data_IF_221245654090
#
_entry.id   IF_221245654090
#
_cell.length_a   1.000
_cell.length_b   1.000
_cell.length_c   1.000
_cell.angle_alpha   90.00
_cell.angle_beta   90.00
_cell.angle_gamma   90.00
#
_symmetry.space_group_name_H-M   'P 1'
#
loop_
_entity.id
_entity.type
_entity.pdbx_description
1 polymer ?
#
# COMPACT_ATOMS: atom_id res chain seq x y z
N UNK A 1 -18.00 23.63 30.85
CA UNK A 1 -17.19 23.44 30.67
C UNK A 1 -17.41 22.21 30.07
N UNK A 2 -17.36 22.27 28.61
CA UNK A 2 -17.87 22.05 26.99
C UNK A 2 -16.70 22.08 26.07
N UNK A 3 -15.13 21.24 26.49
CA UNK A 3 -14.07 21.53 25.82
C UNK A 3 -13.58 20.40 25.88
N UNK A 4 -14.32 18.90 26.81
CA UNK A 4 -14.07 18.15 26.39
C UNK A 4 -14.02 16.83 25.30
N UNK A 5 -15.22 17.71 25.10
CA UNK A 5 -16.13 16.67 23.85
C UNK A 5 -16.21 16.52 22.65
N UNK A 6 -14.96 17.48 21.87
CA UNK A 6 -15.11 17.47 20.73
C UNK A 6 -13.52 16.97 20.07
N UNK A 7 -12.61 16.69 20.98
CA UNK A 7 -11.38 15.68 20.64
C UNK A 7 -11.50 14.01 20.56
N UNK A 8 -12.41 13.40 20.99
CA UNK A 8 -13.29 12.03 21.11
C UNK A 8 -13.74 11.78 20.04
N UNK A 9 -14.14 12.56 18.60
CA UNK A 9 -14.75 12.35 17.59
C UNK A 9 -13.79 12.64 16.26
N UNK A 10 -12.79 13.01 16.55
CA UNK A 10 -11.86 13.53 15.55
C UNK A 10 -10.70 12.02 15.53
N UNK A 11 -10.91 11.94 16.92
CA UNK A 11 -9.64 9.96 17.15
C UNK A 11 -10.23 8.76 17.08
N UNK A 12 -11.99 9.58 16.29
CA UNK A 12 -12.82 7.71 16.14
C UNK A 12 -12.46 7.57 14.83
N UNK A 13 -11.98 8.37 13.98
CA UNK A 13 -12.03 8.12 13.02
C UNK A 13 -10.36 7.66 12.14
N UNK A 14 -9.83 7.09 13.47
CA UNK A 14 -8.48 6.48 13.02
C UNK A 14 -8.15 5.19 13.57
N UNK A 15 -8.18 4.84 12.36
CA UNK A 15 -8.29 2.97 12.68
C UNK A 15 -9.48 1.80 13.41
N UNK A 16 -10.73 2.14 12.35
CA UNK A 16 -11.48 1.14 12.49
C UNK A 16 -10.71 0.03 10.98
N UNK A 17 -11.01 -1.39 11.80
CA UNK A 17 -10.76 -1.98 10.73
C UNK A 17 -9.45 -2.94 10.73
N UNK A 18 -9.52 -3.82 11.69
CA UNK A 18 -8.39 -5.03 11.81
C UNK A 18 -7.12 -4.65 11.93
N UNK A 19 -6.29 -5.48 13.35
CA UNK A 19 -5.19 -5.94 13.60
C UNK A 19 -4.67 -6.76 12.73
N UNK A 20 -3.91 -5.94 11.56
CA UNK A 20 -3.79 -6.91 10.75
C UNK A 20 -2.28 -6.92 10.42
N UNK A 21 -1.92 -8.34 10.43
CA UNK A 21 -1.36 -8.98 10.50
C UNK A 21 -0.09 -8.71 9.38
N UNK A 22 0.19 -7.52 8.71
CA UNK A 22 0.54 -7.51 7.61
C UNK A 22 0.97 -5.94 7.85
N UNK A 23 2.31 -5.50 7.33
CA UNK A 23 2.83 -3.73 7.16
C UNK A 23 2.41 -3.21 5.50
N UNK A 24 2.60 -2.28 5.55
CA UNK A 24 1.91 -1.57 4.53
C UNK A 24 3.08 -0.45 4.02
N UNK A 25 3.37 -0.39 3.04
CA UNK A 25 4.42 0.60 1.96
C UNK A 25 3.68 0.99 0.94
N UNK A 26 4.17 2.79 0.55
CA UNK A 26 3.52 2.90 -0.74
C UNK A 26 4.66 3.51 -1.67
N UNK A 27 4.60 3.16 -2.83
CA UNK A 27 5.43 3.39 -3.84
C UNK A 27 4.93 3.99 -5.17
N UNK A 28 5.29 4.56 -5.82
CA UNK A 28 5.42 5.43 -7.12
C UNK A 28 5.50 4.37 -7.77
N UNK A 29 5.47 4.29 -8.97
CA UNK A 29 5.42 3.45 -9.98
C UNK A 29 6.10 4.33 -10.66
N UNK A 30 7.57 4.23 -11.29
CA UNK A 30 8.50 5.01 -12.02
C UNK A 30 8.17 4.23 -13.16
N UNK A 31 8.49 2.52 -13.69
CA UNK A 31 8.30 1.45 -15.25
C UNK A 31 7.26 0.84 -14.55
N UNK A 32 6.95 0.46 -16.02
CA UNK A 32 6.08 -0.79 -16.06
C UNK A 32 6.72 -1.53 -17.29
N UNK A 33 6.92 -2.77 -17.04
CA UNK A 33 7.52 -3.62 -18.39
C UNK A 33 6.58 -4.71 -18.46
N UNK A 34 6.69 -5.43 -19.39
CA UNK A 34 5.79 -6.81 -19.80
C UNK A 34 5.71 -7.65 -18.57
N UNK A 35 6.35 -7.59 -18.08
CA UNK A 35 6.62 -8.66 -16.92
C UNK A 35 5.93 -8.17 -15.27
N UNK A 36 6.04 -6.72 -15.35
CA UNK A 36 5.56 -6.73 -13.97
C UNK A 36 5.76 -4.93 -13.87
N UNK A 37 5.81 -4.32 -12.74
CA UNK A 37 6.10 -2.85 -12.32
C UNK A 37 7.09 -2.55 -11.14
N UNK A 38 7.40 -1.72 -11.77
CA UNK A 38 8.36 -0.91 -10.47
C UNK A 38 7.83 -0.08 -10.47
N UNK A 39 8.00 -0.10 -8.89
CA UNK A 39 8.08 1.14 -8.01
C UNK A 39 9.06 1.41 -7.37
N UNK A 40 9.22 2.77 -6.63
CA UNK A 40 9.94 4.18 -5.93
C UNK A 40 9.28 4.43 -4.94
N UNK A 41 9.68 4.17 -3.52
CA UNK A 41 9.46 5.16 -1.97
C UNK A 41 9.93 6.41 -2.54
N UNK A 42 9.46 7.54 -1.50
CA UNK A 42 9.82 8.66 -1.28
C UNK A 42 11.27 8.12 -0.81
N UNK A 43 11.32 7.22 0.59
CA UNK A 43 12.69 7.23 1.40
C UNK A 43 13.73 6.58 0.05
N UNK A 44 13.42 6.24 -0.95
CA UNK A 44 14.47 6.38 -2.11
C UNK A 44 14.81 4.36 -2.03
N UNK A 45 13.57 3.68 -1.32
CA UNK A 45 13.13 2.02 -1.67
C UNK A 45 12.67 1.75 -3.07
N UNK A 46 13.77 1.09 -3.94
CA UNK A 46 12.92 0.29 -5.18
C UNK A 46 12.23 -0.63 -4.77
N UNK A 47 10.99 -0.73 -5.49
CA UNK A 47 10.23 -2.53 -5.74
C UNK A 47 9.96 -2.65 -7.10
N UNK A 48 10.25 -4.36 -6.59
CA UNK A 48 9.66 -5.00 -8.34
C UNK A 48 8.57 -6.11 -7.47
N UNK A 49 7.08 -5.92 -8.24
CA UNK A 49 6.27 -7.00 -8.17
C UNK A 49 5.69 -7.16 -9.60
N UNK A 50 5.27 -8.41 -9.81
CA UNK A 50 5.27 -9.29 -10.78
C UNK A 50 3.72 -9.14 -11.30
N UNK A 51 3.79 -8.86 -12.38
CA UNK A 51 2.03 -8.12 -13.24
C UNK A 51 0.80 -9.43 -12.77
N UNK A 52 1.20 -10.79 -12.09
CA UNK A 52 0.58 -11.70 -11.89
C UNK A 52 0.14 -12.13 -10.46
N UNK A 53 0.81 -10.95 -9.76
CA UNK A 53 0.27 -10.51 -8.15
C UNK A 53 -0.75 -9.54 -8.50
N UNK A 54 -1.53 -8.59 -9.64
CA UNK A 54 -1.66 -8.01 -9.46
C UNK A 54 -3.70 -8.43 -10.10
N UNK A 55 -4.25 -7.63 -9.54
CA UNK A 55 -5.81 -8.28 -10.35
C UNK A 55 -5.33 -7.95 -11.32
N UNK A 56 -6.33 -8.78 -12.17
CA UNK A 56 -6.64 -8.33 -13.45
C UNK A 56 -7.28 -7.18 -14.30
N UNK A 57 -8.24 -6.96 -13.09
CA UNK A 57 -9.03 -5.76 -13.10
C UNK A 57 -8.49 -4.70 -12.78
N UNK A 58 -6.81 -4.11 -12.45
CA UNK A 58 -6.30 -3.02 -11.85
C UNK A 58 -5.58 -2.76 -12.81
N UNK A 59 -5.38 -1.75 -13.48
CA UNK A 59 -4.28 -1.27 -14.31
C UNK A 59 -3.20 -0.04 -13.17
N UNK A 60 -2.10 -0.49 -13.70
CA UNK A 60 -0.91 0.06 -13.10
C UNK A 60 -0.22 0.94 -14.11
N UNK A 61 0.16 2.42 -13.94
CA UNK A 61 0.64 2.82 -15.56
C UNK A 61 2.01 3.74 -14.26
N UNK A 62 3.09 4.24 -15.39
CA UNK A 62 4.01 4.96 -14.42
C UNK A 62 3.20 6.13 -14.16
N UNK A 63 3.50 6.56 -12.81
CA UNK A 63 3.42 8.01 -12.22
C UNK A 63 1.76 7.25 -10.98
N UNK A 64 1.32 5.97 -11.38
CA UNK A 64 0.49 5.80 -10.30
C UNK A 64 1.30 5.46 -9.16
N UNK A 65 0.56 5.82 -7.41
CA UNK A 65 0.52 5.55 -6.23
C UNK A 65 0.14 4.00 -6.14
N UNK A 66 1.14 3.06 -5.75
CA UNK A 66 0.62 2.07 -5.11
C UNK A 66 0.82 1.65 -3.73
N UNK A 67 0.08 1.26 -3.20
CA UNK A 67 0.01 0.90 -1.74
C UNK A 67 0.06 -0.93 -1.73
N UNK A 68 1.53 -1.77 -1.23
CA UNK A 68 1.99 -2.71 -1.13
C UNK A 68 1.59 -3.13 0.27
N UNK A 69 0.86 -4.68 0.29
CA UNK A 69 0.82 -5.44 1.69
C UNK A 69 1.49 -6.16 2.04
N UNK A 70 2.08 -6.50 2.94
CA UNK A 70 3.49 -7.79 3.08
C UNK A 70 3.12 -8.02 4.54
N UNK A 71 3.23 -9.08 4.57
CA UNK A 71 3.25 -10.23 5.49
C UNK A 71 4.15 -10.27 6.10
N UNK A 72 3.65 -10.00 7.97
CA UNK A 72 5.09 -9.77 9.51
C UNK A 72 5.28 -11.01 9.25
N UNK A 73 5.00 -12.42 8.49
CA UNK A 73 5.39 -13.57 9.50
C UNK A 73 6.61 -14.03 8.50
N UNK A 74 7.42 -12.61 7.72
CA UNK A 74 8.93 -12.68 6.80
C UNK A 74 9.07 -13.88 6.17
N UNK A 75 7.82 -14.21 5.21
CA UNK A 75 8.14 -14.98 3.99
C UNK A 75 8.77 -13.28 2.88
N UNK A 76 9.60 -13.89 2.33
CA UNK A 76 10.29 -12.98 1.45
C UNK A 76 9.46 -13.22 0.01
N UNK A 77 8.28 -13.75 -0.26
CA UNK A 77 7.65 -13.98 -1.41
C UNK A 77 7.01 -12.91 -2.46
N UNK A 78 6.97 -11.43 -1.16
CA UNK A 78 6.90 -10.53 -1.99
C UNK A 78 5.27 -9.95 -1.24
N UNK A 79 4.66 -9.16 -1.95
CA UNK A 79 3.87 -7.87 -1.85
C UNK A 79 2.40 -9.27 -1.40
N UNK A 80 1.44 -9.55 -0.18
CA UNK A 80 0.35 -9.88 -0.63
C UNK A 80 -0.71 -9.95 -1.14
N UNK A 81 -0.50 -8.25 -0.75
CA UNK A 81 -2.02 -7.02 -1.96
C UNK A 81 -1.81 -6.31 -2.29
N UNK A 82 -1.90 -5.84 -3.22
CA UNK A 82 -1.52 -4.36 -3.98
C UNK A 82 -2.86 -4.18 -4.66
N UNK A 83 -3.01 -2.52 -4.11
CA UNK A 83 -3.89 -1.75 -4.35
C UNK A 83 -3.32 -0.50 -4.80
N UNK A 84 -3.71 0.01 -5.97
CA UNK A 84 -3.58 1.52 -6.66
C UNK A 84 -4.64 2.28 -5.70
N UNK A 85 -3.84 3.28 -4.90
CA UNK A 85 -4.68 4.42 -4.75
C UNK A 85 -4.80 5.31 -6.03
N UNK A 86 -5.93 6.22 -5.71
CA UNK A 86 -6.47 6.47 -7.23
C UNK A 86 -5.85 7.95 -6.60
#
# INVERSE_FOLDING_TARGET
MVYLKFEMDEARKVSNEVESEYFTEEFIINKTDKTGYYGKSTDGKSIYFKKEKVAANVQIQNGDSVRLYFDKSGRIDGPVKIEKND
#
